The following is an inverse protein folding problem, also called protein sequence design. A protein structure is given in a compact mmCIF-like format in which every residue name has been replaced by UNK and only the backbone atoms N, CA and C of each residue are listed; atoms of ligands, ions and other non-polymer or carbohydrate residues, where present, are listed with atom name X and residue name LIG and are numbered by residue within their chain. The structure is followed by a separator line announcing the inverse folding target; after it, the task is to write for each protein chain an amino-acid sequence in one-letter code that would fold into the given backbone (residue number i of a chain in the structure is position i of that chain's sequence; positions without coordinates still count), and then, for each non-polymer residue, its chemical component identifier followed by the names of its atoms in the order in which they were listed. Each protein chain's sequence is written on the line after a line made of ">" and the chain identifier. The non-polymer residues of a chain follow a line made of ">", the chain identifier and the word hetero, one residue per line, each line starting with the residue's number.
data_IF_992159885984
#
_entry.id   IF_992159885984
#
_cell.length_a   1.000
_cell.length_b   1.000
_cell.length_c   1.000
_cell.angle_alpha   90.00
_cell.angle_beta   90.00
_cell.angle_gamma   90.00
#
_symmetry.space_group_name_H-M   'P 1'
#
loop_
_entity.id
_entity.type
_entity.pdbx_description
1 polymer ?
#
# COMPACT_ATOMS: atom_id res chain seq x y z
N UNK A 1 9.46 17.09 -1.38
CA UNK A 1 10.09 15.82 -0.82
C UNK A 1 11.12 16.45 0.34
N UNK A 2 11.28 15.46 1.31
CA UNK A 2 11.22 15.36 2.90
C UNK A 2 12.80 14.89 3.07
N UNK A 3 13.87 15.56 2.64
CA UNK A 3 15.03 14.23 2.40
C UNK A 3 15.57 14.23 3.72
N UNK A 4 15.42 14.46 5.13
CA UNK A 4 15.84 14.81 6.27
C UNK A 4 15.52 13.80 6.33
N UNK A 5 13.80 13.34 6.72
CA UNK A 5 13.52 12.90 7.58
C UNK A 5 13.72 10.97 7.11
N UNK A 6 13.98 10.56 8.41
CA UNK A 6 14.51 8.84 8.64
C UNK A 6 13.16 8.26 9.39
N UNK A 7 14.05 6.88 9.40
CA UNK A 7 13.01 6.13 10.74
C UNK A 7 13.53 7.00 11.89
N UNK A 8 14.25 7.65 12.48
CA UNK A 8 14.36 8.09 13.13
C UNK A 8 13.22 9.20 13.22
N UNK A 9 12.93 9.95 12.31
CA UNK A 9 11.81 11.00 12.50
C UNK A 9 10.10 10.20 12.36
N UNK A 10 10.46 8.71 11.90
CA UNK A 10 9.12 8.38 12.00
C UNK A 10 9.08 7.79 13.41
N UNK A 11 10.03 7.39 14.19
CA UNK A 11 9.97 7.14 15.43
C UNK A 11 9.65 8.51 16.52
N UNK A 12 10.00 9.42 16.49
CA UNK A 12 9.08 10.70 16.87
C UNK A 12 8.28 10.93 16.59
N UNK A 13 7.41 10.77 15.43
CA UNK A 13 5.96 10.88 15.24
C UNK A 13 5.02 10.10 15.55
N UNK A 14 5.40 8.68 16.11
CA UNK A 14 5.27 7.57 16.90
C UNK A 14 4.56 7.86 18.00
N UNK A 15 5.50 8.57 18.56
CA UNK A 15 4.88 9.28 19.97
C UNK A 15 3.59 10.04 19.87
N UNK A 16 3.29 10.19 18.83
CA UNK A 16 1.69 11.22 18.50
C UNK A 16 0.75 9.87 19.01
N UNK A 17 0.93 8.89 19.10
CA UNK A 17 -0.27 7.56 19.89
C UNK A 17 -1.02 7.38 19.37
N UNK A 18 -1.68 6.49 18.68
CA UNK A 18 -3.42 6.37 18.37
C UNK A 18 -4.01 7.77 17.80
N UNK A 19 -3.58 9.04 17.76
CA UNK A 19 -4.14 10.13 17.36
C UNK A 19 -3.97 10.58 15.95
N UNK A 20 -2.90 9.83 15.03
CA UNK A 20 -2.39 9.87 13.68
C UNK A 20 -3.58 8.90 12.75
N UNK A 21 -4.36 9.83 11.78
CA UNK A 21 -5.16 9.04 11.19
C UNK A 21 -4.75 9.23 9.46
N UNK A 22 -3.63 10.03 9.61
CA UNK A 22 -3.19 10.51 8.09
C UNK A 22 -1.55 10.79 8.44
N UNK A 23 -0.55 9.98 7.40
CA UNK A 23 0.58 10.63 7.03
C UNK A 23 0.89 10.07 5.34
N UNK A 24 2.09 11.29 5.31
CA UNK A 24 2.26 11.34 4.17
C UNK A 24 3.99 11.03 4.30
N UNK A 25 4.28 10.44 4.00
CA UNK A 25 6.10 10.01 3.62
C UNK A 25 6.57 10.20 2.00
N UNK A 26 5.66 10.28 0.96
CA UNK A 26 6.12 10.69 -0.16
C UNK A 26 7.44 11.06 -0.54
N UNK A 27 8.26 10.12 -0.82
CA UNK A 27 9.87 10.45 -1.55
C UNK A 27 10.88 10.72 -0.53
N UNK A 28 10.41 9.94 1.13
CA UNK A 28 11.80 10.15 1.64
C UNK A 28 12.41 8.89 1.91
N UNK A 29 13.31 8.85 0.59
CA UNK A 29 14.02 7.65 0.63
C UNK A 29 14.78 7.18 1.53
N UNK A 30 14.93 7.74 2.58
CA UNK A 30 16.05 7.01 3.59
C UNK A 30 14.93 6.52 4.82
N UNK A 31 13.58 6.38 4.72
CA UNK A 31 12.32 5.49 5.09
C UNK A 31 12.47 4.05 4.44
N UNK A 32 12.64 3.58 5.78
CA UNK A 32 12.44 1.73 5.46
C UNK A 32 11.37 1.01 6.46
N UNK A 33 11.40 -0.06 6.33
CA UNK A 33 10.46 -1.24 7.12
C UNK A 33 10.93 -0.65 8.70
N UNK A 34 11.82 -0.43 9.13
CA UNK A 34 11.83 -0.13 10.30
C UNK A 34 10.95 1.49 11.13
N UNK A 35 11.28 2.27 10.21
CA UNK A 35 10.14 3.72 10.31
C UNK A 35 9.05 3.46 10.33
N UNK A 36 8.26 2.25 8.98
CA UNK A 36 7.24 1.61 9.16
C UNK A 36 6.35 1.21 10.27
N UNK A 37 7.05 0.22 11.03
CA UNK A 37 7.39 -0.56 12.34
C UNK A 37 7.32 0.23 13.06
N UNK A 38 7.40 1.42 13.59
CA UNK A 38 7.18 2.30 14.56
C UNK A 38 5.77 2.68 14.38
N UNK A 39 5.45 3.43 13.19
CA UNK A 39 4.10 4.12 12.67
C UNK A 39 2.99 2.50 13.15
N UNK A 40 3.08 1.44 12.38
CA UNK A 40 2.40 0.48 12.49
C UNK A 40 1.93 0.02 14.18
N UNK A 41 3.11 -0.17 14.96
CA UNK A 41 3.00 -0.71 16.52
C UNK A 41 2.17 0.66 16.53
N UNK A 42 2.72 1.81 16.99
CA UNK A 42 1.73 2.50 17.84
C UNK A 42 1.24 3.53 17.66
N UNK A 43 0.73 3.62 16.27
CA UNK A 43 -0.27 4.75 15.56
C UNK A 43 -1.57 3.49 14.72
N UNK A 44 -2.38 2.98 15.27
CA UNK A 44 -3.17 1.46 15.41
C UNK A 44 -4.35 1.86 14.98
N UNK A 45 -4.55 3.69 14.59
CA UNK A 45 -5.69 4.31 13.95
C UNK A 45 -5.79 5.31 12.91
N UNK A 46 -4.31 4.66 12.21
CA UNK A 46 -4.01 4.87 10.76
C UNK A 46 -5.01 4.61 9.71
N UNK A 47 -5.51 5.71 8.92
CA UNK A 47 -6.98 5.42 8.38
C UNK A 47 -6.05 5.40 6.67
N UNK A 48 -5.04 6.51 6.73
CA UNK A 48 -4.53 7.04 5.08
C UNK A 48 -3.06 7.15 5.27
N UNK A 49 -1.87 6.05 4.51
CA UNK A 49 -0.43 6.22 4.50
C UNK A 49 -0.04 6.39 2.93
N UNK A 50 0.21 7.94 3.33
CA UNK A 50 0.92 7.69 1.18
C UNK A 50 2.44 7.78 1.69
N UNK A 51 3.46 6.52 0.85
CA UNK A 51 4.98 5.84 1.27
C UNK A 51 5.23 5.96 -0.41
N UNK A 52 4.63 6.62 -0.98
CA UNK A 52 4.96 6.47 -2.51
C UNK A 52 6.43 7.17 -2.45
N UNK A 53 7.30 6.10 -3.55
CA UNK A 53 8.54 6.53 -3.33
C UNK A 53 9.65 6.17 -2.34
N UNK A 54 8.79 5.61 -1.02
CA UNK A 54 10.26 5.28 -0.26
C UNK A 54 10.47 4.00 -0.73
N UNK A 55 11.75 4.09 -1.28
CA UNK A 55 12.88 3.11 -2.23
C UNK A 55 13.20 2.27 -0.82
N UNK A 56 13.11 2.17 0.31
CA UNK A 56 13.69 1.15 1.60
C UNK A 56 13.06 0.54 1.66
N UNK A 57 11.47 0.81 1.59
CA UNK A 57 10.15 0.03 1.64
C UNK A 57 10.39 -1.46 1.10
N UNK A 58 9.78 -2.63 1.75
CA UNK A 58 9.85 -3.82 1.30
C UNK A 58 7.94 -4.12 1.99
N UNK A 59 8.01 -5.80 1.22
CA UNK A 59 6.99 -6.36 1.81
C UNK A 59 7.11 -6.65 3.54
N UNK A 60 8.15 -6.35 4.08
CA UNK A 60 7.99 -6.84 5.84
C UNK A 60 7.35 -4.77 5.85
N UNK A 61 7.88 -4.26 5.73
CA UNK A 61 6.76 -2.85 6.16
C UNK A 61 5.36 -2.72 5.53
N UNK A 62 5.19 -3.58 4.78
CA UNK A 62 3.55 -4.22 4.29
C UNK A 62 3.04 -4.78 5.45
N UNK A 63 3.86 -5.68 5.83
CA UNK A 63 3.25 -6.98 6.78
C UNK A 63 3.24 -6.13 8.05
N UNK A 64 3.92 -5.06 8.45
CA UNK A 64 3.71 -4.62 10.07
C UNK A 64 2.25 -3.63 9.82
N UNK A 65 2.35 -3.14 9.09
CA UNK A 65 0.91 -2.29 8.52
C UNK A 65 -0.42 -3.05 8.38
N UNK A 66 -0.41 -4.41 7.90
CA UNK A 66 -1.30 -5.33 7.73
C UNK A 66 -1.89 -5.91 9.16
N UNK A 67 -0.67 -6.42 9.81
CA UNK A 67 -0.74 -6.62 11.12
C UNK A 67 -1.87 -5.47 12.69
N UNK A 68 -1.51 -4.43 12.51
CA UNK A 68 -1.11 -3.32 13.47
C UNK A 68 -2.32 -2.64 12.51
N UNK A 69 -2.44 -2.22 12.19
CA UNK A 69 -3.00 -0.65 11.16
C UNK A 69 -4.62 -1.45 10.28
N UNK A 70 -5.16 -1.84 11.41
CA UNK A 70 -6.38 -2.51 10.65
C UNK A 70 -7.88 -1.71 10.29
N UNK A 71 -7.51 -0.15 11.08
CA UNK A 71 -8.63 0.72 10.27
C UNK A 71 -7.43 1.41 9.03
N UNK A 72 -6.67 1.30 8.50
CA UNK A 72 -6.18 1.53 7.30
C UNK A 72 -7.10 1.33 5.52
N UNK A 73 -7.51 2.55 5.58
CA UNK A 73 -8.35 2.31 3.95
C UNK A 73 -7.69 3.21 2.96
N UNK A 74 -6.72 3.44 2.92
CA UNK A 74 -5.90 4.21 1.79
C UNK A 74 -4.48 3.98 1.81
N UNK A 75 -3.65 2.93 1.22
CA UNK A 75 -2.21 2.93 0.91
C UNK A 75 -1.80 3.62 -0.36
N UNK A 76 -0.98 4.32 -0.52
CA UNK A 76 -0.09 4.27 -1.82
C UNK A 76 1.39 4.12 -1.68
N UNK A 77 2.15 3.01 -2.38
CA UNK A 77 2.96 2.68 -2.26
C UNK A 77 3.56 2.76 -3.35
N UNK A 78 3.51 3.76 -4.28
CA UNK A 78 3.86 3.62 -6.02
C UNK A 78 4.99 3.89 -5.34
N UNK A 79 5.76 3.34 -7.21
CA UNK A 79 7.23 3.61 -6.69
C UNK A 79 8.53 3.17 -5.78
N UNK A 80 7.82 2.27 -5.36
CA UNK A 80 8.37 1.23 -4.19
C UNK A 80 8.98 -0.23 -4.51
N UNK A 81 10.16 -0.33 -5.06
CA UNK A 81 10.64 -1.61 -6.01
C UNK A 81 10.77 -2.66 -5.86
N UNK A 82 10.95 -2.27 -4.43
CA UNK A 82 11.18 -3.75 -3.33
C UNK A 82 9.83 -4.21 -2.68
N UNK A 83 8.69 -3.75 -3.15
CA UNK A 83 7.36 -4.09 -2.81
C UNK A 83 6.84 -5.10 -3.70
N UNK A 84 6.66 -6.30 -3.69
CA UNK A 84 5.94 -7.54 -4.36
C UNK A 84 4.71 -8.01 -4.25
N UNK A 85 4.34 -8.93 -5.20
CA UNK A 85 2.84 -9.41 -4.61
C UNK A 85 3.21 -10.19 -3.15
N UNK A 86 4.21 -10.50 -2.69
CA UNK A 86 4.07 -11.43 -1.31
C UNK A 86 4.02 -10.13 -0.09
N UNK A 87 3.98 -9.09 -0.17
CA UNK A 87 3.86 -7.87 0.43
C UNK A 87 2.01 -7.50 0.00
N UNK A 88 1.74 -7.48 -1.00
CA UNK A 88 0.10 -7.52 -1.42
C UNK A 88 -0.63 -8.31 -0.74
N UNK A 89 -0.08 -9.73 -0.61
CA UNK A 89 -0.71 -10.79 -0.20
C UNK A 89 -0.82 -10.83 1.82
N UNK A 90 0.20 -10.39 1.99
CA UNK A 90 0.07 -10.26 3.44
C UNK A 90 -1.25 -8.49 3.97
N UNK A 91 -1.01 -7.82 3.05
CA UNK A 91 -1.71 -6.62 3.13
C UNK A 91 -3.34 -7.18 3.14
N UNK A 92 -3.66 -8.62 2.36
CA UNK A 92 -4.70 -8.50 1.89
C UNK A 92 -5.37 -9.72 3.26
N UNK A 93 -4.50 -10.29 3.98
CA UNK A 93 -4.33 -11.15 4.89
C UNK A 93 -5.38 -10.60 6.28
N UNK A 94 -5.11 -9.42 6.39
CA UNK A 94 -5.31 -8.79 7.51
C UNK A 94 -6.07 -7.38 7.61
N UNK A 95 -6.30 -6.70 6.42
CA UNK A 95 -6.60 -5.61 5.76
C UNK A 95 -7.82 -5.30 5.27
N UNK A 96 -9.17 -6.22 5.82
CA UNK A 96 -10.64 -6.17 5.61
C UNK A 96 -11.35 -4.79 4.78
N UNK A 97 -10.48 -3.41 5.49
CA UNK A 97 -11.27 -2.66 5.12
C UNK A 97 -10.66 -1.41 3.89
N UNK A 98 -9.44 -1.81 3.28
CA UNK A 98 -8.75 -0.91 2.43
C UNK A 98 -10.10 -0.42 1.17
N UNK A 99 -9.95 0.75 0.87
CA UNK A 99 -10.43 1.68 -0.58
C UNK A 99 -10.26 1.39 -1.59
N UNK A 100 -8.92 2.22 -0.93
CA UNK A 100 -7.96 2.74 -2.14
C UNK A 100 -6.65 2.09 -1.90
N UNK A 101 -6.06 1.88 -3.36
CA UNK A 101 -4.62 1.05 -2.81
C UNK A 101 -3.63 1.58 -4.44
N UNK A 102 -2.83 2.32 -4.17
CA UNK A 102 -1.91 2.84 -5.31
C UNK A 102 -0.48 2.12 -5.25
N UNK A 103 -0.74 1.78 -5.96
CA UNK A 103 0.98 1.06 -6.53
C UNK A 103 1.58 1.33 -7.96
N UNK A 104 1.16 2.44 -8.23
CA UNK A 104 1.56 2.84 -9.56
C UNK A 104 3.23 3.09 -9.30
N UNK A 105 4.07 2.56 -11.49
CA UNK A 105 5.37 2.02 -11.39
C UNK A 105 6.05 1.24 -10.54
N UNK A 106 5.06 0.16 -9.75
CA UNK A 106 5.51 -1.15 -9.10
C UNK A 106 6.07 -1.58 -9.93
N UNK A 107 7.75 -2.26 -9.87
CA UNK A 107 7.66 -3.20 -10.96
C UNK A 107 7.97 -4.92 -10.97
N UNK A 108 7.32 -4.97 -9.69
CA UNK A 108 7.73 -6.74 -8.76
C UNK A 108 6.50 -7.08 -8.87
N UNK A 109 5.39 -6.04 -9.31
CA UNK A 109 3.85 -6.48 -9.24
C UNK A 109 3.31 -7.54 -10.39
N UNK A 110 2.88 -8.23 -10.09
CA UNK A 110 2.78 -9.30 -11.31
C UNK A 110 1.39 -9.63 -11.28
N UNK A 111 0.63 -8.78 -10.08
CA UNK A 111 -1.44 -9.57 -10.44
C UNK A 111 -1.41 -10.94 -9.99
N UNK A 112 -0.65 -11.02 -9.17
CA UNK A 112 -1.15 -12.11 -8.10
C UNK A 112 -1.60 -11.85 -6.76
N UNK A 113 -0.78 -10.67 -6.54
CA UNK A 113 -1.32 -10.41 -4.94
C UNK A 113 -2.39 -9.31 -5.06
N UNK A 114 -2.90 -9.02 -6.07
CA UNK A 114 -4.03 -8.02 -6.73
C UNK A 114 -5.15 -9.06 -6.76
N UNK A 115 -4.94 -10.48 -6.79
CA UNK A 115 -6.03 -11.33 -6.89
C UNK A 115 -6.67 -11.60 -5.25
N UNK A 116 -5.52 -11.69 -4.91
CA UNK A 116 -5.61 -12.14 -3.33
C UNK A 116 -6.55 -10.94 -2.53
N UNK A 117 -5.84 -9.36 -2.69
CA UNK A 117 -6.47 -8.54 -2.32
C UNK A 117 -7.96 -8.44 -2.83
N UNK A 118 -8.68 -8.73 -3.93
CA UNK A 118 -9.68 -8.90 -4.79
C UNK A 118 -10.63 -9.59 -3.65
N UNK A 119 -10.06 -10.86 -3.75
CA UNK A 119 -10.23 -11.64 -2.60
C UNK A 119 -11.10 -11.80 -1.40
N UNK A 120 -10.26 -10.98 -0.43
CA UNK A 120 -10.45 -10.19 0.74
C UNK A 120 -11.19 -8.49 0.86
N UNK A 121 -10.94 -8.01 0.25
CA UNK A 121 -11.28 -6.66 0.00
C UNK A 121 -11.99 -6.22 -0.98
N UNK A 122 -13.54 -6.76 -0.97
CA UNK A 122 -14.67 -6.85 -1.79
C UNK A 122 -14.72 -5.23 -1.78
N UNK A 123 -14.79 -4.59 -0.60
CA UNK A 123 -15.13 -3.32 -1.35
C UNK A 123 -14.20 -2.37 -1.62
N UNK A 124 -13.18 -2.05 -2.32
CA UNK A 124 -11.98 -1.78 -3.04
C UNK A 124 -12.86 -0.76 -3.77
N UNK A 125 -12.64 0.49 -3.70
CA UNK A 125 -13.26 1.21 -4.61
C UNK A 125 -11.83 2.24 -5.64
N UNK A 126 -10.82 2.13 -5.35
CA UNK A 126 -9.87 2.66 -6.33
C UNK A 126 -8.34 1.59 -6.37
N UNK A 127 -8.00 0.90 -7.24
CA UNK A 127 -7.14 0.38 -7.75
C UNK A 127 -6.08 1.16 -8.80
N UNK A 128 -4.89 1.52 -8.28
CA UNK A 128 -4.28 2.53 -9.56
C UNK A 128 -2.69 1.70 -9.57
N UNK A 129 -2.97 0.96 -10.54
CA UNK A 129 -1.14 0.05 -11.06
C UNK A 129 -0.99 0.17 -12.63
N UNK A 130 -1.12 2.14 -12.70
CA UNK A 130 -0.11 2.74 -13.63
C UNK A 130 0.88 2.28 -13.59
N UNK A 131 1.78 2.18 -14.87
CA UNK A 131 2.99 1.77 -15.24
C UNK A 131 3.40 0.65 -14.69
N UNK A 132 2.69 -0.26 -13.87
CA UNK A 132 2.80 -1.84 -13.62
C UNK A 132 2.64 -2.86 -14.58
N UNK A 133 3.45 -3.99 -14.92
CA UNK A 133 3.21 -5.11 -15.42
C UNK A 133 2.28 -6.23 -15.48
N UNK A 134 0.94 -5.69 -15.10
CA UNK A 134 -0.24 -6.47 -14.43
C UNK A 134 -0.69 -7.08 -15.78
N UNK A 135 -1.22 -8.40 -15.63
CA UNK A 135 -2.08 -9.34 -16.75
C UNK A 135 -3.21 -8.24 -16.85
N UNK A 136 -4.08 -8.54 -17.74
CA UNK A 136 -5.64 -8.16 -17.74
C UNK A 136 -6.31 -9.11 -17.22
N UNK A 137 -6.20 -10.26 -17.19
CA UNK A 137 -7.00 -11.63 -16.29
C UNK A 137 -6.96 -11.00 -15.07
N UNK A 138 -5.50 -10.15 -14.23
CA UNK A 138 -5.77 -10.23 -12.50
C UNK A 138 -6.70 -8.89 -12.61
N UNK A 139 -6.53 -7.79 -13.59
CA UNK A 139 -7.27 -6.83 -13.38
C UNK A 139 -9.04 -7.19 -14.16
N UNK A 140 -9.16 -8.43 -14.92
CA UNK A 140 -10.69 -8.69 -14.23
C UNK A 140 -10.88 -9.45 -13.81
N UNK A 141 -9.75 -9.99 -12.89
CA UNK A 141 -10.42 -10.52 -11.59
C UNK A 141 -10.59 -9.81 -10.29
N UNK A 142 -10.03 -8.54 -10.57
CA UNK A 142 -10.18 -7.26 -9.53
C UNK A 142 -11.88 -6.95 -9.66
N UNK A 143 -11.47 -6.88 -11.26
CA UNK A 143 -13.53 -6.03 -11.40
C UNK A 143 -14.69 -7.00 -11.15
N UNK A 144 -14.29 -7.97 -11.24
CA UNK A 144 -15.45 -9.36 -10.55
C UNK A 144 -15.61 -8.89 -9.54
N UNK A 145 -14.18 -9.43 -8.73
CA UNK A 145 -14.87 -9.09 -7.05
C UNK A 145 -15.01 -7.88 -6.11
N UNK A 146 -14.18 -6.64 -7.37
CA UNK A 146 -14.70 -5.32 -6.63
C UNK A 146 -15.15 -5.10 -7.70
N UNK A 147 -16.53 -4.96 -7.90
CA UNK A 147 -17.27 -4.43 -8.81
C UNK A 147 -17.75 -3.25 -9.29
N UNK A 148 -17.64 -1.93 -8.06
CA UNK A 148 -17.27 -0.95 -7.74
C UNK A 148 -15.64 -0.04 -7.74
N UNK A 149 -14.90 -1.12 -8.42
CA UNK A 149 -13.73 -0.75 -7.74
C UNK A 149 -13.55 0.09 -9.34
N UNK A 150 -12.89 1.26 -9.06
CA UNK A 150 -12.22 2.15 -10.58
C UNK A 150 -10.91 1.70 -10.94
N UNK A 151 -10.38 1.32 -11.67
CA UNK A 151 -9.17 0.57 -12.05
C UNK A 151 -8.43 1.75 -13.08
N UNK A 152 -7.41 2.30 -12.44
CA UNK A 152 -6.20 3.23 -13.00
C UNK A 152 -5.49 2.60 -13.70
N UNK A 153 -5.21 1.92 -14.95
CA UNK A 153 -3.91 1.51 -15.57
C UNK A 153 -3.30 1.87 -16.94
N UNK A 154 -2.51 1.37 -17.64
CA UNK A 154 -1.59 1.98 -18.53
C UNK A 154 -1.85 0.64 -19.65
N UNK A 155 -2.64 -0.11 -19.76
CA UNK A 155 -2.71 -1.49 -20.72
C UNK A 155 -3.94 -0.83 -21.39
N UNK A 156 -3.90 -0.58 -22.76
CA UNK A 156 -4.32 -0.10 -23.40
C UNK A 156 -5.67 -1.30 -24.21
N UNK A 157 -5.55 -2.66 -23.96
CA UNK A 157 -6.18 -3.91 -23.84
C UNK A 157 -7.16 -3.47 -22.51
N UNK A 158 -7.77 -2.99 -21.83
CA UNK A 158 -8.38 -3.23 -20.76
C UNK A 158 -9.24 -1.93 -20.47
N UNK A 159 -10.30 -2.18 -21.84
CA UNK A 159 -11.84 -1.63 -22.08
C UNK A 159 -13.00 -2.71 -21.60
#
# INVERSE_FOLDING_TARGET
>A
DCRFISDFGLREIAKLEGRLRYLSIAHCGRITDVGIRYIAKYCNRLRYLNARGCEGLTDHGIEHLAKNCLKLKSLDIGKCPLVSDAGLEQLALNSFNLKRLSLKSCESITGRGLQVVAANCFDLQLLNVQDCDVPLEALRFVKRHCKRCVIEHTNPAFF
#
